data_IF_576302603237
#
_entry.id   IF_576302603237
#
_cell.length_a   1.000
_cell.length_b   1.000
_cell.length_c   1.000
_cell.angle_alpha   90.00
_cell.angle_beta   90.00
_cell.angle_gamma   90.00
#
_symmetry.space_group_name_H-M   'P 1'
#
loop_
_entity.id
_entity.type
_entity.pdbx_description
1 polymer ?
#
# COMPACT_ATOMS: atom_id res chain seq x y z
N UNK A 1 28.43 -12.54 58.18
CA UNK A 1 29.31 -11.49 57.27
C UNK A 1 29.36 -11.94 55.97
N UNK A 2 28.98 -11.58 55.29
CA UNK A 2 28.45 -10.42 54.56
C UNK A 2 28.70 -10.82 52.87
N UNK A 3 27.86 -10.41 51.92
CA UNK A 3 28.16 -10.17 50.58
C UNK A 3 27.60 -11.22 49.68
N UNK A 4 26.24 -11.28 49.40
CA UNK A 4 25.68 -12.11 48.13
C UNK A 4 24.84 -11.59 46.92
N UNK A 5 24.70 -10.38 47.42
CA UNK A 5 23.29 -9.22 47.34
C UNK A 5 23.96 -8.02 46.32
N UNK A 6 24.93 -8.12 45.59
CA UNK A 6 25.93 -7.02 45.22
C UNK A 6 25.69 -7.35 43.10
N UNK A 7 25.78 -8.54 42.87
CA UNK A 7 25.71 -8.58 41.71
C UNK A 7 24.63 -8.92 40.67
N UNK A 8 22.91 -8.58 41.37
CA UNK A 8 22.04 -8.80 40.52
C UNK A 8 21.31 -7.59 39.80
N UNK A 9 21.70 -6.08 40.34
CA UNK A 9 21.38 -5.09 40.19
C UNK A 9 21.76 -4.94 39.00
N UNK A 10 23.14 -5.05 38.85
CA UNK A 10 24.21 -4.00 37.94
C UNK A 10 24.19 -4.66 36.18
N UNK A 11 24.04 -5.85 36.26
CA UNK A 11 24.03 -6.86 35.42
C UNK A 11 22.26 -6.27 34.63
N UNK A 12 21.33 -6.24 35.44
CA UNK A 12 20.25 -5.98 35.11
C UNK A 12 20.15 -4.36 34.47
N UNK A 13 20.36 -3.48 35.04
CA UNK A 13 20.54 -2.26 34.64
C UNK A 13 21.30 -1.89 33.43
N UNK A 14 22.36 -2.61 33.04
CA UNK A 14 23.44 -2.61 32.60
C UNK A 14 22.65 -3.29 31.02
N UNK A 15 22.13 -4.17 31.10
CA UNK A 15 21.58 -5.28 29.93
C UNK A 15 19.96 -4.55 29.69
N UNK A 16 19.31 -3.60 30.63
CA UNK A 16 18.60 -2.48 30.22
C UNK A 16 18.95 -1.13 29.42
N UNK A 17 19.77 -0.39 30.32
CA UNK A 17 20.18 0.27 29.51
C UNK A 17 21.09 0.15 27.62
N UNK A 18 21.38 -1.48 27.22
CA UNK A 18 21.58 -1.93 25.68
C UNK A 18 20.97 -2.20 25.45
N UNK A 19 19.19 -2.82 26.00
CA UNK A 19 18.09 -2.74 25.45
C UNK A 19 17.49 -1.63 25.52
N UNK A 20 17.70 -0.56 26.11
CA UNK A 20 16.72 0.37 25.52
C UNK A 20 18.14 1.80 24.75
N UNK A 21 19.71 1.24 24.57
CA UNK A 21 19.77 2.16 23.62
C UNK A 21 19.89 0.60 21.89
N UNK A 22 19.94 -0.21 21.93
CA UNK A 22 19.13 -0.69 20.67
C UNK A 22 17.67 -0.76 20.76
N UNK A 23 16.63 -0.24 21.26
CA UNK A 23 15.58 -0.23 20.68
C UNK A 23 15.12 1.16 20.49
N UNK A 24 16.09 1.97 20.85
CA UNK A 24 15.94 3.67 20.21
C UNK A 24 16.68 3.63 19.21
N UNK A 25 17.53 3.02 18.76
CA UNK A 25 18.63 2.49 17.48
C UNK A 25 17.25 2.10 16.66
N UNK A 26 16.49 1.08 16.67
CA UNK A 26 16.32 0.13 15.94
C UNK A 26 14.56 1.41 15.68
N UNK A 27 13.70 2.06 16.65
CA UNK A 27 13.00 3.30 16.40
C UNK A 27 13.53 4.51 15.36
N UNK A 28 15.02 4.75 15.66
CA UNK A 28 15.41 5.98 15.01
C UNK A 28 15.36 5.40 13.13
N UNK A 29 15.48 4.01 13.04
CA UNK A 29 15.53 3.85 11.57
C UNK A 29 14.17 3.25 11.23
N UNK A 30 13.50 2.90 11.46
CA UNK A 30 12.03 2.67 11.40
C UNK A 30 10.89 3.87 11.78
N UNK A 31 11.67 5.12 11.96
CA UNK A 31 11.06 6.74 11.94
C UNK A 31 11.78 7.19 10.54
N UNK A 32 12.94 6.57 10.29
CA UNK A 32 14.00 7.19 9.11
C UNK A 32 13.30 6.16 7.90
N UNK A 33 12.93 5.14 8.07
CA UNK A 33 12.04 4.28 7.01
C UNK A 33 10.48 4.94 6.76
N UNK A 34 9.79 5.27 7.73
CA UNK A 34 8.17 5.95 7.87
C UNK A 34 8.16 7.28 6.98
N UNK A 35 9.29 7.48 7.06
CA UNK A 35 9.27 9.54 6.34
C UNK A 35 9.01 9.41 5.02
N UNK A 36 9.81 8.72 4.24
CA UNK A 36 9.77 8.17 2.94
C UNK A 36 8.18 7.33 2.45
N UNK A 37 8.24 6.51 3.72
CA UNK A 37 6.35 5.74 2.66
C UNK A 37 5.68 6.23 3.40
N UNK A 38 5.25 7.23 4.32
CA UNK A 38 4.44 8.17 4.60
C UNK A 38 4.41 9.69 3.25
N UNK A 39 5.60 10.26 3.28
CA UNK A 39 5.49 11.48 2.27
C UNK A 39 4.92 10.68 0.07
N UNK A 40 5.60 9.77 0.10
CA UNK A 40 5.04 8.79 -1.01
C UNK A 40 3.97 8.50 -1.13
N UNK A 41 3.20 8.07 0.10
CA UNK A 41 1.52 8.05 0.14
C UNK A 41 1.01 9.10 -0.28
N UNK A 42 1.25 10.36 0.55
CA UNK A 42 0.90 11.63 0.35
C UNK A 42 1.24 11.75 -1.10
N UNK A 43 1.81 11.86 -1.23
CA UNK A 43 2.27 12.95 -2.96
C UNK A 43 0.80 11.91 -3.82
N UNK A 44 0.95 10.59 -4.11
CA UNK A 44 0.37 9.60 -4.30
C UNK A 44 -0.98 10.08 -4.57
N UNK A 45 -1.62 10.75 -3.15
CA UNK A 45 -3.09 10.95 -2.90
C UNK A 45 -3.07 12.02 -3.81
N UNK A 46 -2.37 13.10 -3.27
CA UNK A 46 -2.48 14.52 -4.25
C UNK A 46 -2.51 14.36 -5.44
N UNK A 47 -1.54 13.09 -6.74
CA UNK A 47 -2.21 13.42 -7.39
C UNK A 47 -3.27 12.62 -7.94
N UNK A 48 -3.78 11.61 -7.34
CA UNK A 48 -5.15 11.11 -7.67
C UNK A 48 -6.05 12.36 -7.28
N UNK A 49 -6.50 13.58 -6.09
CA UNK A 49 -6.85 13.71 -5.68
C UNK A 49 -6.91 15.49 -7.30
N UNK A 50 -5.67 15.53 -7.47
CA UNK A 50 -5.97 16.39 -8.69
C UNK A 50 -6.63 16.06 -9.80
N UNK A 51 -5.92 14.37 -10.32
CA UNK A 51 -7.07 14.18 -11.52
C UNK A 51 -8.38 14.05 -11.65
N UNK A 52 -9.05 13.74 -10.13
CA UNK A 52 -10.17 13.90 -9.97
C UNK A 52 -10.56 15.18 -9.76
N UNK A 53 -10.20 16.29 -9.97
CA UNK A 53 -10.68 18.05 -9.74
C UNK A 53 -10.67 18.40 -10.55
N UNK A 54 -9.43 17.61 -11.69
CA UNK A 54 -9.66 18.31 -13.44
C UNK A 54 -11.08 17.44 -14.30
N UNK A 55 -11.23 16.24 -14.16
CA UNK A 55 -12.48 15.54 -13.89
C UNK A 55 -13.59 16.43 -13.37
N UNK A 56 -13.64 17.31 -12.47
CA UNK A 56 -14.80 17.18 -11.81
C UNK A 56 -14.84 18.84 -12.73
N UNK A 57 -14.37 19.31 -13.30
CA UNK A 57 -14.49 20.57 -13.93
C UNK A 57 -15.11 20.35 -15.60
N UNK A 58 -15.44 18.85 -15.89
CA UNK A 58 -16.36 18.57 -17.16
C UNK A 58 -17.40 18.51 -17.36
N UNK A 59 -18.38 18.60 -15.84
CA UNK A 59 -19.57 18.64 -15.53
C UNK A 59 -20.14 17.58 -13.98
N UNK A 60 -20.58 17.95 -13.71
CA UNK A 60 -21.83 17.78 -12.06
C UNK A 60 -21.84 16.25 -12.33
N UNK A 61 -22.60 15.61 -13.44
CA UNK A 61 -22.85 14.52 -13.68
C UNK A 61 -21.52 13.63 -13.92
N UNK A 62 -20.43 14.03 -14.59
CA UNK A 62 -19.30 13.21 -14.39
C UNK A 62 -18.44 13.19 -13.37
N UNK A 63 -18.72 14.36 -12.59
CA UNK A 63 -18.51 14.27 -10.93
C UNK A 63 -18.70 13.02 -10.39
N UNK A 64 -20.40 12.90 -10.05
CA UNK A 64 -21.14 12.33 -9.31
C UNK A 64 -20.64 10.97 -9.75
N UNK A 65 -20.60 10.61 -11.22
CA UNK A 65 -20.22 9.14 -11.72
C UNK A 65 -18.84 8.83 -11.58
N UNK A 66 -18.12 9.37 -11.44
CA UNK A 66 -16.64 9.46 -11.34
C UNK A 66 -16.37 9.17 -9.22
N UNK A 67 -16.92 10.21 -8.63
CA UNK A 67 -17.03 9.56 -7.31
C UNK A 67 -18.04 8.38 -6.92
N UNK A 68 -18.80 8.10 -7.77
CA UNK A 68 -19.53 6.56 -7.35
C UNK A 68 -18.68 5.42 -7.71
N UNK A 69 -17.83 5.81 -9.41
CA UNK A 69 -16.93 4.63 -9.43
C UNK A 69 -15.75 4.54 -8.34
N UNK A 70 -15.07 5.39 -8.18
CA UNK A 70 -13.98 5.60 -6.92
C UNK A 70 -14.70 5.33 -5.72
N UNK A 71 -15.62 5.12 -4.96
CA UNK A 71 -16.14 4.64 -4.03
C UNK A 71 -16.26 3.33 -4.28
N UNK A 72 -16.97 3.04 -5.72
CA UNK A 72 -17.18 1.38 -5.85
C UNK A 72 -15.67 0.77 -5.51
N UNK A 73 -14.81 1.43 -6.56
CA UNK A 73 -13.77 1.21 -6.70
C UNK A 73 -12.46 0.90 -5.85
N UNK A 74 -12.89 1.37 -4.66
CA UNK A 74 -12.27 1.85 -3.14
C UNK A 74 -12.42 0.80 -2.44
N UNK A 75 -13.83 0.64 -2.19
CA UNK A 75 -14.80 -0.65 -1.28
C UNK A 75 -14.13 -2.16 -2.29
N UNK A 76 -14.21 -2.57 -3.44
CA UNK A 76 -13.53 -3.70 -4.08
C UNK A 76 -12.39 -3.76 -4.41
N UNK A 77 -11.58 -3.09 -4.88
CA UNK A 77 -10.45 -2.89 -5.20
C UNK A 77 -9.74 -2.90 -3.99
N UNK A 78 -9.16 -1.96 -3.52
CA UNK A 78 -8.43 -0.89 -2.21
C UNK A 78 -8.52 -2.11 -0.76
N UNK A 79 -9.71 -2.34 -0.55
CA UNK A 79 -10.04 -3.41 0.47
C UNK A 79 -9.28 -4.86 0.02
N UNK A 80 -9.69 -5.60 -1.35
CA UNK A 80 -8.52 -6.47 -1.01
C UNK A 80 -7.03 -6.34 -1.50
N UNK A 81 -7.17 -4.92 -2.01
CA UNK A 81 -5.68 -4.48 -1.92
C UNK A 81 -4.99 -4.60 -0.76
N UNK A 82 -5.60 -3.91 0.46
CA UNK A 82 -5.00 -3.89 1.44
C UNK A 82 -5.04 -5.18 2.47
N UNK A 83 -6.06 -5.65 1.61
CA UNK A 83 -5.70 -7.17 2.45
C UNK A 83 -4.44 -7.93 2.38
N UNK A 84 -4.08 -8.29 1.01
CA UNK A 84 -3.22 -8.35 0.09
C UNK A 84 -2.05 -8.20 0.57
N UNK A 85 -1.94 -7.06 0.70
CA UNK A 85 -0.75 -6.68 1.50
C UNK A 85 -0.14 -6.65 3.01
N UNK A 86 -1.56 -6.96 3.54
CA UNK A 86 -1.15 -7.15 4.99
C UNK A 86 -0.67 -9.24 5.39
N UNK A 87 -1.38 -9.75 4.39
CA UNK A 87 -0.66 -11.12 4.08
C UNK A 87 0.29 -11.30 3.72
N UNK A 88 1.07 -10.68 2.64
CA UNK A 88 2.57 -10.18 2.01
C UNK A 88 3.31 -9.65 3.02
N UNK A 89 3.03 -9.18 4.00
CA UNK A 89 3.71 -7.84 5.08
C UNK A 89 4.04 -9.25 6.63
N UNK A 90 3.49 -10.24 6.57
CA UNK A 90 2.97 -11.20 7.40
C UNK A 90 4.16 -12.19 6.72
N UNK A 91 3.93 -12.82 6.25
CA UNK A 91 4.84 -13.44 5.27
C UNK A 91 6.29 -13.32 4.72
N UNK A 92 6.77 -11.97 4.28
CA UNK A 92 7.63 -11.62 3.91
C UNK A 92 8.45 -11.00 5.36
N UNK A 93 7.75 -10.79 6.47
CA UNK A 93 8.27 -10.49 7.81
C UNK A 93 9.19 -12.20 8.26
N UNK A 94 8.11 -12.65 8.34
CA UNK A 94 8.55 -14.81 8.80
C UNK A 94 9.18 -15.37 7.96
N UNK A 95 9.64 -15.25 6.66
CA UNK A 95 10.70 -15.58 5.48
C UNK A 95 11.81 -14.87 5.74
N UNK A 96 11.74 -13.28 6.02
CA UNK A 96 13.25 -12.42 5.98
C UNK A 96 13.94 -13.15 8.06
N UNK A 97 12.67 -13.36 8.70
CA UNK A 97 12.94 -13.49 10.14
C UNK A 97 13.97 -14.73 10.19
N UNK A 98 13.48 -15.96 9.34
CA UNK A 98 14.39 -17.10 9.20
C UNK A 98 15.61 -17.27 8.47
N UNK A 99 15.67 -16.04 8.13
CA UNK A 99 16.46 -15.78 7.16
C UNK A 99 16.96 -16.54 5.55
N UNK A 100 15.68 -17.06 5.60
CA UNK A 100 15.43 -17.70 3.69
C UNK A 100 15.26 -16.81 2.92
N UNK A 101 16.20 -16.22 2.52
CA UNK A 101 16.02 -15.29 1.25
C UNK A 101 15.61 -15.77 -0.27
N UNK A 102 16.06 -17.22 -0.40
CA UNK A 102 15.79 -17.53 -1.26
C UNK A 102 14.15 -17.69 -1.82
N UNK A 103 12.98 -18.16 -0.39
CA UNK A 103 11.59 -18.62 -0.31
C UNK A 103 11.13 -17.06 -0.58
N UNK A 104 11.77 -15.94 0.05
CA UNK A 104 11.02 -14.47 -0.12
C UNK A 104 10.88 -14.42 -1.95
N UNK A 105 11.79 -14.49 -2.64
CA UNK A 105 11.69 -14.52 -4.49
C UNK A 105 10.75 -15.63 -4.41
N UNK A 106 10.23 -16.62 -3.99
CA UNK A 106 8.65 -17.73 -4.42
C UNK A 106 7.80 -17.09 -4.26
N UNK A 107 7.66 -16.99 -2.49
CA UNK A 107 6.63 -15.68 -2.33
C UNK A 107 6.28 -14.83 -2.87
N UNK A 108 7.19 -14.01 -3.07
CA UNK A 108 6.51 -13.01 -3.93
C UNK A 108 5.91 -13.23 -5.61
N UNK A 109 6.54 -14.24 -6.26
CA UNK A 109 5.88 -15.01 -7.80
C UNK A 109 4.93 -15.60 -7.58
N UNK A 110 4.39 -16.39 -6.52
CA UNK A 110 3.54 -16.66 -6.06
C UNK A 110 2.19 -15.60 -5.63
N UNK A 111 2.76 -14.61 -4.54
CA UNK A 111 1.52 -13.38 -4.42
C UNK A 111 1.21 -12.88 -5.72
N UNK A 112 1.98 -12.67 -6.54
CA UNK A 112 1.56 -11.66 -7.83
C UNK A 112 0.99 -12.64 -8.78
N UNK A 113 1.01 -13.84 -8.97
CA UNK A 113 -0.11 -14.51 -9.68
C UNK A 113 -1.39 -14.58 -8.52
N UNK A 114 -1.50 -15.16 -7.42
CA UNK A 114 -2.75 -15.03 -6.86
C UNK A 114 -3.62 -13.66 -7.24
N UNK A 115 -2.72 -12.21 -6.25
CA UNK A 115 -3.35 -11.13 -6.77
C UNK A 115 -3.56 -10.68 -8.50
N UNK A 116 -2.54 -11.66 -9.59
CA UNK A 116 -3.62 -11.71 -10.94
C UNK A 116 -5.01 -12.04 -11.04
N UNK A 117 -4.88 -13.06 -10.47
CA UNK A 117 -6.06 -13.93 -10.27
C UNK A 117 -7.07 -13.29 -9.75
N UNK A 118 -6.97 -12.81 -8.58
CA UNK A 118 -8.06 -11.87 -8.02
C UNK A 118 -8.72 -10.84 -8.66
N UNK A 119 -7.50 -10.56 -9.48
CA UNK A 119 -7.62 -8.88 -10.36
C UNK A 119 -8.91 -9.43 -11.47
N UNK A 120 -9.00 -10.54 -11.93
CA UNK A 120 -9.59 -11.23 -13.51
C UNK A 120 -11.31 -10.95 -12.68
N UNK A 121 -11.73 -11.25 -11.35
CA UNK A 121 -12.96 -11.42 -10.91
C UNK A 121 -13.76 -10.24 -10.54
N UNK A 122 -12.59 -9.22 -10.00
CA UNK A 122 -12.74 -7.91 -9.70
C UNK A 122 -12.80 -6.96 -10.62
N UNK A 123 -12.00 -7.29 -12.33
CA UNK A 123 -12.56 -6.91 -13.09
C UNK A 123 -13.65 -6.90 -14.18
N UNK A 124 -14.45 -8.21 -13.83
CA UNK A 124 -15.30 -8.42 -14.05
C UNK A 124 -16.28 -7.94 -13.56
N UNK A 125 -16.63 -8.03 -12.07
CA UNK A 125 -17.81 -7.28 -11.55
C UNK A 125 -17.64 -5.39 -11.87
N UNK A 126 -16.21 -4.81 -12.25
CA UNK A 126 -15.88 -3.17 -12.31
C UNK A 126 -16.74 -3.52 -13.79
N UNK A 127 -16.40 -4.38 -14.64
CA UNK A 127 -17.04 -4.56 -15.90
C UNK A 127 -18.40 -4.12 -16.10
N UNK A 128 -19.14 -4.73 -15.04
CA UNK A 128 -20.61 -4.61 -14.44
C UNK A 128 -21.53 -3.40 -13.70
N UNK A 129 -20.62 -2.83 -13.64
CA UNK A 129 -20.60 -1.76 -12.39
C UNK A 129 -21.86 -1.12 -12.88
N UNK A 130 -21.84 -0.47 -14.01
CA UNK A 130 -22.98 0.50 -14.50
C UNK A 130 -24.78 -0.19 -14.24
N UNK A 131 -24.41 -1.52 -14.87
CA UNK A 131 -25.87 -2.46 -14.35
C UNK A 131 -26.18 -3.04 -13.04
N UNK A 132 -24.53 -2.79 -11.91
CA UNK A 132 -25.18 -2.96 -10.65
C UNK A 132 -25.85 -1.87 -10.09
N UNK A 133 -25.16 -0.44 -10.81
CA UNK A 133 -25.70 0.43 -9.83
C UNK A 133 -27.01 1.03 -10.30
N UNK A 134 -27.59 0.51 -11.32
CA UNK A 134 -28.96 0.73 -11.96
C UNK A 134 -30.04 -0.15 -11.01
N UNK A 135 -29.50 -1.55 -10.95
CA UNK A 135 -29.82 -2.19 -9.87
C UNK A 135 -30.02 -1.91 -8.33
N UNK A 136 -29.02 -0.86 -7.88
CA UNK A 136 -29.38 -0.74 -6.67
C UNK A 136 -30.54 0.68 -6.83
N UNK A 137 -31.00 1.29 -7.81
CA UNK A 137 -31.65 2.11 -8.01
C UNK A 137 -30.84 3.57 -8.69
N UNK A 138 -29.63 3.84 -8.72
CA UNK A 138 -29.10 4.39 -8.88
C UNK A 138 -29.98 5.33 -10.73
N UNK A 139 -29.42 6.65 -10.55
CA UNK A 139 -30.49 7.77 -11.72
C UNK A 139 -28.94 7.00 -13.01
N UNK A 140 -29.71 6.41 -13.98
CA UNK A 140 -29.31 5.70 -15.07
C UNK A 140 -28.03 6.54 -15.78
N UNK A 141 -28.08 8.05 -15.70
CA UNK A 141 -26.98 8.90 -16.07
C UNK A 141 -25.74 8.88 -15.58
N UNK A 142 -25.98 8.87 -14.07
CA UNK A 142 -24.66 8.42 -13.12
C UNK A 142 -24.46 6.89 -13.28
N UNK A 143 -24.90 5.98 -13.63
CA UNK A 143 -24.86 5.11 -13.91
C UNK A 143 -24.36 4.22 -14.90
N UNK A 144 -24.40 5.15 -15.54
CA UNK A 144 -23.50 4.80 -17.49
C UNK A 144 -22.28 5.92 -17.47
N UNK A 145 -21.99 6.83 -16.64
CA UNK A 145 -20.97 7.48 -16.47
C UNK A 145 -19.92 6.85 -15.64
N UNK A 146 -20.36 6.28 -14.39
CA UNK A 146 -19.69 5.29 -13.08
C UNK A 146 -19.32 4.27 -13.85
N UNK A 147 -19.97 3.48 -14.86
CA UNK A 147 -19.62 2.34 -15.59
C UNK A 147 -18.10 2.56 -16.77
N UNK A 148 -18.12 3.80 -17.40
CA UNK A 148 -17.49 4.44 -18.07
C UNK A 148 -16.16 4.41 -17.71
N UNK A 149 -15.93 5.27 -16.43
CA UNK A 149 -14.91 5.15 -15.74
C UNK A 149 -14.50 3.91 -14.98
N UNK A 150 -15.47 3.56 -14.61
CA UNK A 150 -14.68 1.65 -13.92
C UNK A 150 -14.30 0.65 -14.63
N UNK A 151 -14.81 1.01 -15.95
CA UNK A 151 -14.03 0.28 -17.43
C UNK A 151 -12.80 0.84 -17.07
N UNK A 152 -12.22 1.95 -17.64
CA UNK A 152 -11.23 2.87 -17.61
C UNK A 152 -10.29 2.45 -16.64
N UNK A 153 -10.58 2.02 -15.34
CA UNK A 153 -9.71 2.04 -14.14
C UNK A 153 -9.71 0.20 -14.16
N UNK A 154 -10.27 -0.64 -15.04
CA UNK A 154 -9.76 -2.08 -15.17
C UNK A 154 -8.29 -2.08 -15.37
N UNK A 155 -7.43 -1.96 -16.71
CA UNK A 155 -6.24 -1.70 -16.68
C UNK A 155 -5.39 -1.13 -15.74
N UNK A 156 -5.69 -0.11 -14.93
CA UNK A 156 -5.50 0.91 -13.78
C UNK A 156 -5.17 -0.58 -12.73
N UNK A 157 -6.27 -1.14 -12.31
CA UNK A 157 -6.31 -2.28 -11.55
C UNK A 157 -4.82 -2.69 -11.56
N UNK A 158 -5.04 -3.87 -12.84
CA UNK A 158 -4.01 -4.92 -12.54
C UNK A 158 -2.44 -4.21 -12.27
N UNK A 159 -2.03 -3.16 -13.65
CA UNK A 159 -1.02 -2.44 -12.86
C UNK A 159 -0.83 -1.92 -11.82
N UNK A 160 -1.90 -1.82 -11.23
CA UNK A 160 -1.85 -1.15 -9.44
C UNK A 160 -1.58 -2.67 -8.75
N UNK A 161 -2.00 -3.34 -8.79
CA UNK A 161 -1.97 -5.32 -8.28
C UNK A 161 0.00 -5.22 -7.93
N UNK A 162 -0.04 -5.27 -9.77
CA UNK A 162 1.67 -5.93 -9.56
C UNK A 162 2.92 -5.16 -9.57
N UNK A 163 2.36 -3.60 -9.32
CA UNK A 163 3.16 -2.56 -8.57
C UNK A 163 3.46 -2.72 -7.35
N UNK A 164 2.47 -2.62 -6.15
CA UNK A 164 1.92 -3.16 -4.98
C UNK A 164 3.05 -4.44 -4.40
N UNK A 165 2.79 -5.36 -5.02
CA UNK A 165 3.56 -6.56 -5.24
C UNK A 165 5.14 -6.22 -5.07
N UNK A 166 5.36 -5.62 -5.89
CA UNK A 166 6.81 -4.98 -6.06
C UNK A 166 7.25 -4.30 -5.21
N UNK A 167 6.82 -3.16 -4.79
CA UNK A 167 6.60 -1.71 -4.02
C UNK A 167 7.08 -2.68 -2.47
N UNK A 168 6.18 -3.72 -1.79
CA UNK A 168 6.00 -4.04 -1.01
C UNK A 168 7.26 -5.61 -0.80
N UNK A 169 7.33 -6.06 -1.72
CA UNK A 169 8.53 -7.15 -1.71
C UNK A 169 10.26 -5.93 -1.27
N UNK A 170 10.53 -4.97 -2.30
CA UNK A 170 10.99 -4.30 -1.91
C UNK A 170 11.52 -3.90 -0.37
N UNK A 171 10.25 -3.22 0.26
CA UNK A 171 10.10 -3.09 1.59
C UNK A 171 10.44 -3.94 2.64
N UNK A 172 10.01 -5.22 2.03
CA UNK A 172 10.28 -6.40 3.28
C UNK A 172 11.43 -6.56 3.49
N UNK A 173 12.62 -6.37 2.23
CA UNK A 173 13.89 -6.49 2.06
C UNK A 173 14.73 -5.48 3.14
N UNK A 174 13.97 -4.41 3.24
CA UNK A 174 14.69 -3.26 3.98
C UNK A 174 15.45 -2.04 3.00
N UNK A 175 14.87 -3.14 1.42
CA UNK A 175 15.92 -2.10 0.43
C UNK A 175 14.69 -0.87 -0.33
N UNK A 176 14.88 0.22 0.51
CA UNK A 176 13.57 1.33 0.12
C UNK A 176 14.66 2.42 -0.73
N UNK A 177 16.09 1.91 -0.49
CA UNK A 177 17.09 2.91 -2.04
C UNK A 177 16.29 3.09 -3.06
N UNK A 178 15.07 2.38 -3.87
CA UNK A 178 14.85 2.76 -4.97
C UNK A 178 13.94 3.60 -4.76
N UNK A 179 12.82 3.56 -3.64
CA UNK A 179 12.20 4.41 -3.72
C UNK A 179 12.14 5.70 -2.96
N UNK A 180 13.13 6.01 -1.91
CA UNK A 180 14.21 6.97 -1.72
C UNK A 180 14.56 7.86 -3.05
N UNK A 181 15.36 7.13 -3.89
CA UNK A 181 15.61 7.91 -4.87
C UNK A 181 14.85 8.50 -5.98
N UNK A 182 13.43 7.61 -6.05
CA UNK A 182 12.29 8.14 -6.89
C UNK A 182 12.12 9.53 -6.21
N UNK A 183 11.67 9.04 -4.91
CA UNK A 183 11.12 10.63 -4.13
C UNK A 183 12.18 11.77 -4.14
N UNK A 184 13.15 11.49 -4.02
CA UNK A 184 14.53 12.66 -3.93
C UNK A 184 13.85 13.44 -5.30
N UNK A 185 14.14 12.63 -6.43
CA UNK A 185 14.05 13.27 -7.86
C UNK A 185 12.76 13.76 -8.22
N UNK A 186 11.24 13.61 -7.78
CA UNK A 186 10.22 13.97 -7.31
C UNK A 186 10.72 14.88 -6.28
N UNK A 187 10.55 15.41 -5.52
CA UNK A 187 11.24 16.13 -4.45
C UNK A 187 12.25 17.62 -5.38
N UNK A 188 12.98 17.31 -5.91
CA UNK A 188 13.74 18.07 -7.00
C UNK A 188 13.08 18.58 -8.10
N UNK A 189 12.15 18.15 -8.66
CA UNK A 189 11.29 18.24 -10.16
C UNK A 189 10.11 19.57 -9.24
N UNK A 190 9.85 19.22 -8.15
CA UNK A 190 8.55 20.34 -7.73
C UNK A 190 8.85 20.94 -6.36
N UNK A 191 10.24 21.54 -6.40
CA UNK A 191 10.79 22.23 -5.71
C UNK A 191 11.89 22.98 -6.20
N UNK A 192 11.95 22.64 -7.72
CA UNK A 192 13.12 23.21 -8.34
C UNK A 192 12.49 23.79 -9.53
#
# INVERSE_FOLDING_TARGET
MENQNLETPLITEACQRERKAEVISEVKKQLWLAGPMIAGSLLQNVIQMISVMFVGHLGELSLSGASMASSFAGVTGTSLLMGSASAMDTLCGQAYGAKQHYLLGIYKQRAMLILTLLSIPLATIWFYTNDILLLFGQEADIACEAGIYAKWLIPSLFAYGLLQCHVRFLQAQNIVFPVIFLIHVIMKVIFG
#
